data_IF_169670939239
#
_entry.id   IF_169670939239
#
_cell.length_a   1.000
_cell.length_b   1.000
_cell.length_c   1.000
_cell.angle_alpha   90.00
_cell.angle_beta   90.00
_cell.angle_gamma   90.00
#
_symmetry.space_group_name_H-M   'P 1'
#
loop_
_entity.id
_entity.type
_entity.pdbx_description
1 polymer ?
#
# COMPACT_ATOMS: atom_id res chain seq x y z
N UNK A 1 4.78 -27.96 -18.46
CA UNK A 1 4.71 -26.91 -19.71
C UNK A 1 3.59 -25.96 -18.95
N UNK A 2 3.74 -25.50 -18.26
CA UNK A 2 3.19 -24.16 -17.82
C UNK A 2 3.36 -23.08 -17.49
N UNK A 3 4.47 -22.30 -18.19
CA UNK A 3 5.02 -20.80 -17.76
C UNK A 3 4.37 -19.93 -18.12
N UNK A 4 3.07 -19.72 -16.84
CA UNK A 4 2.40 -18.38 -16.77
C UNK A 4 3.71 -16.91 -16.78
N UNK A 5 3.41 -16.98 -18.09
CA UNK A 5 3.67 -15.90 -19.16
C UNK A 5 3.08 -14.78 -18.88
N UNK A 6 3.23 -14.02 -18.23
CA UNK A 6 2.53 -12.56 -18.31
C UNK A 6 2.95 -11.73 -19.59
N UNK A 7 2.46 -11.76 -20.82
CA UNK A 7 2.97 -11.54 -21.74
C UNK A 7 3.02 -10.22 -22.45
N UNK A 8 2.84 -9.61 -21.25
CA UNK A 8 1.72 -7.93 -21.77
C UNK A 8 3.22 -6.93 -21.48
N UNK A 9 4.25 -7.07 -21.07
CA UNK A 9 5.82 -5.98 -20.94
C UNK A 9 5.47 -5.22 -20.00
N UNK A 10 3.88 -5.24 -19.17
CA UNK A 10 3.90 -4.60 -18.12
C UNK A 10 4.73 -4.24 -16.80
N UNK A 11 5.08 -3.30 -16.15
CA UNK A 11 5.91 -2.47 -15.24
C UNK A 11 5.04 -2.52 -14.05
N UNK A 12 5.37 -3.52 -13.34
CA UNK A 12 5.21 -3.78 -11.83
C UNK A 12 5.09 -3.23 -10.32
N UNK A 13 4.74 -2.29 -9.85
CA UNK A 13 5.03 -1.79 -8.89
C UNK A 13 4.16 -2.39 -7.61
N UNK A 14 4.91 -2.76 -6.22
CA UNK A 14 4.74 -3.36 -4.92
C UNK A 14 4.64 -2.75 -3.91
N UNK A 15 3.63 -2.20 -3.35
CA UNK A 15 3.66 -1.49 -2.36
C UNK A 15 3.14 -2.53 -0.89
N UNK A 16 4.40 -2.56 -0.31
CA UNK A 16 4.52 -3.64 0.64
C UNK A 16 3.77 -3.35 2.10
N UNK A 17 2.83 -4.14 2.53
CA UNK A 17 2.27 -3.22 4.11
C UNK A 17 3.35 -2.80 5.02
N UNK A 18 4.51 -3.10 5.13
CA UNK A 18 5.71 -2.99 6.43
C UNK A 18 5.39 -1.31 6.85
N UNK A 19 5.36 -0.68 5.66
CA UNK A 19 5.35 1.48 5.71
C UNK A 19 4.06 1.91 5.36
N UNK A 20 2.84 1.22 5.72
CA UNK A 20 1.62 2.01 5.20
C UNK A 20 0.78 2.19 6.58
N UNK A 21 1.39 2.30 7.54
CA UNK A 21 1.09 2.55 9.03
C UNK A 21 0.58 4.09 9.34
N UNK A 22 -0.12 5.19 8.57
CA UNK A 22 -0.13 6.52 9.83
C UNK A 22 -0.30 6.57 10.83
N UNK A 23 0.33 7.46 11.62
CA UNK A 23 -0.05 7.19 13.10
C UNK A 23 -1.62 7.77 13.57
N UNK A 24 -2.27 6.99 14.89
CA UNK A 24 -3.17 6.95 15.01
C UNK A 24 -3.78 8.98 15.12
N UNK A 25 -2.55 9.53 16.01
CA UNK A 25 -2.73 10.69 16.24
C UNK A 25 -3.03 11.69 14.96
N UNK A 26 -2.70 12.02 13.84
CA UNK A 26 -2.45 12.52 12.79
C UNK A 26 -3.81 11.92 11.97
N UNK A 27 -3.94 10.75 11.78
CA UNK A 27 -5.32 10.33 11.68
C UNK A 27 -6.73 10.39 12.69
N UNK A 28 -6.45 10.77 13.53
CA UNK A 28 -7.61 10.88 14.42
C UNK A 28 -8.18 12.00 14.29
N UNK A 29 -6.78 13.28 14.06
CA UNK A 29 -6.89 14.94 13.33
C UNK A 29 -7.34 15.23 12.28
N UNK A 30 -6.82 14.26 11.42
CA UNK A 30 -7.23 14.68 9.83
C UNK A 30 -8.85 14.45 9.51
N UNK A 31 -9.71 13.36 10.37
CA UNK A 31 -10.90 13.06 10.55
C UNK A 31 -11.65 14.32 10.97
N UNK A 32 -11.00 14.88 12.11
CA UNK A 32 -11.92 15.47 13.16
C UNK A 32 -12.10 17.06 12.64
N UNK A 33 -11.69 17.74 11.24
CA UNK A 33 -11.40 18.59 10.81
C UNK A 33 -11.78 18.85 9.42
N UNK A 34 -12.83 17.74 8.73
CA UNK A 34 -13.15 18.02 7.25
C UNK A 34 -13.65 19.74 7.02
N UNK A 35 -13.28 20.52 6.61
CA UNK A 35 -13.85 21.54 5.67
C UNK A 35 -14.65 21.36 4.61
N UNK A 36 -14.71 21.16 3.49
CA UNK A 36 -15.30 20.38 2.54
C UNK A 36 -15.59 19.82 2.31
N UNK A 37 -16.41 19.09 1.17
CA UNK A 37 -17.44 18.63 1.26
C UNK A 37 -17.21 16.68 1.07
N UNK A 38 -15.79 17.00 -0.02
CA UNK A 38 -14.81 15.82 0.04
C UNK A 38 -14.40 14.84 1.54
N UNK A 39 -14.34 15.78 2.60
CA UNK A 39 -13.39 15.72 3.82
C UNK A 39 -14.94 15.09 4.51
N UNK A 40 -16.00 15.31 4.18
CA UNK A 40 -16.91 14.89 5.24
C UNK A 40 -17.87 13.67 4.53
N UNK A 41 -17.84 13.63 3.00
CA UNK A 41 -17.70 12.32 2.59
C UNK A 41 -16.75 11.40 3.26
N UNK A 42 -15.58 11.28 3.17
CA UNK A 42 -14.28 10.26 3.71
C UNK A 42 -14.35 10.00 5.04
N UNK A 43 -14.54 11.06 5.75
CA UNK A 43 -15.43 11.32 7.46
C UNK A 43 -16.22 9.43 7.69
N UNK A 44 -17.04 9.97 6.87
CA UNK A 44 -18.48 9.00 6.51
C UNK A 44 -18.14 7.94 6.10
N UNK A 45 -17.38 7.27 5.36
CA UNK A 45 -16.75 6.58 4.43
C UNK A 45 -16.18 5.85 5.60
N UNK A 46 -15.27 6.37 6.36
CA UNK A 46 -14.43 5.40 7.29
C UNK A 46 -14.76 5.82 8.59
N UNK A 47 -15.72 5.53 8.89
CA UNK A 47 -16.52 6.01 10.04
C UNK A 47 -16.41 4.05 10.46
N UNK A 48 -16.84 3.30 10.13
CA UNK A 48 -17.38 1.98 10.43
C UNK A 48 -15.72 1.06 10.18
N UNK A 49 -15.01 1.76 9.50
CA UNK A 49 -13.50 1.19 9.38
C UNK A 49 -12.80 1.49 10.52
N UNK A 50 -13.17 2.94 11.02
CA UNK A 50 -12.29 3.20 12.27
C UNK A 50 -12.89 3.09 13.31
N UNK A 51 -13.81 2.64 13.43
CA UNK A 51 -14.41 1.83 14.57
C UNK A 51 -14.11 0.24 14.55
N UNK A 52 -13.95 -0.57 13.32
CA UNK A 52 -13.47 -1.61 13.52
C UNK A 52 -12.24 -1.57 13.87
N UNK A 53 -10.80 -1.18 13.35
CA UNK A 53 -9.60 -0.96 13.75
C UNK A 53 -9.28 -0.28 15.26
N UNK A 54 -10.16 0.40 15.53
CA UNK A 54 -9.74 0.90 17.43
C UNK A 54 -10.29 0.07 18.36
N UNK A 55 -11.33 -0.93 17.61
CA UNK A 55 -11.62 -2.29 18.75
C UNK A 55 -10.96 -3.13 18.73
N UNK A 56 -10.15 -3.59 17.22
CA UNK A 56 -9.49 -5.19 17.16
C UNK A 56 -7.55 -4.82 17.25
N UNK A 57 -7.38 -3.80 16.71
CA UNK A 57 -6.27 -3.32 16.69
C UNK A 57 -5.15 -2.11 17.67
N UNK A 58 -5.96 -2.26 18.88
CA UNK A 58 -5.22 -1.24 20.23
C UNK A 58 -4.16 -0.79 19.48
N UNK A 59 -4.71 0.47 18.72
CA UNK A 59 -3.73 1.68 18.39
C UNK A 59 -2.56 1.60 17.81
N UNK A 60 -2.64 0.35 16.85
CA UNK A 60 -1.31 0.44 15.54
C UNK A 60 -1.39 1.37 14.99
N UNK A 61 -2.13 2.19 14.64
CA UNK A 61 -2.33 3.34 13.48
C UNK A 61 -3.06 2.81 12.87
N UNK A 62 -3.52 3.40 11.11
CA UNK A 62 -4.01 3.55 10.48
C UNK A 62 -3.53 3.19 9.00
N UNK A 63 -3.75 2.09 8.11
CA UNK A 63 -3.41 1.89 7.04
C UNK A 63 -4.34 2.11 5.85
N UNK A 64 -3.92 2.85 4.93
CA UNK A 64 -4.46 3.32 3.92
C UNK A 64 -4.41 2.52 2.57
N UNK A 65 -4.10 1.31 2.14
CA UNK A 65 -3.37 0.76 1.31
C UNK A 65 -3.55 1.31 -0.01
N UNK A 66 -4.90 1.67 -1.02
CA UNK A 66 -5.56 2.01 -2.00
C UNK A 66 -4.66 3.15 -2.19
N UNK A 67 -5.33 4.13 -1.14
CA UNK A 67 -4.48 5.74 -1.41
C UNK A 67 -3.24 5.97 -1.97
N UNK A 68 -2.41 5.25 -0.41
CA UNK A 68 -1.22 4.86 -0.77
C UNK A 68 -0.49 4.18 -2.13
N UNK A 69 -1.21 3.55 -2.64
CA UNK A 69 -0.83 2.99 -4.05
C UNK A 69 -1.40 4.20 -4.95
N UNK A 70 -2.36 4.80 -5.19
CA UNK A 70 -2.37 6.00 -5.90
C UNK A 70 -1.20 6.91 -6.00
N UNK A 71 -1.30 7.12 -4.18
CA UNK A 71 0.04 8.33 -4.04
C UNK A 71 1.22 8.25 -4.90
N UNK A 72 1.87 6.78 -4.49
CA UNK A 72 3.25 6.15 -5.25
C UNK A 72 2.67 6.43 -7.18
N UNK A 73 1.54 6.18 -7.29
CA UNK A 73 1.59 6.11 -8.96
C UNK A 73 1.52 7.58 -9.63
N UNK A 74 0.83 8.29 -8.63
CA UNK A 74 0.69 9.78 -9.46
C UNK A 74 2.02 10.77 -9.07
N UNK A 75 2.73 10.62 -7.85
CA UNK A 75 3.85 11.25 -7.42
C UNK A 75 4.69 9.87 -7.28
N UNK A 76 5.46 9.62 -8.00
CA UNK A 76 6.53 8.30 -7.90
C UNK A 76 7.78 9.48 -7.07
N UNK A 77 8.20 10.55 -6.89
CA UNK A 77 9.22 11.06 -6.01
C UNK A 77 8.90 11.06 -4.28
N UNK A 78 7.53 10.21 -4.42
CA UNK A 78 7.43 9.96 -2.56
C UNK A 78 8.07 8.43 -2.62
N UNK A 79 8.31 7.31 -3.23
CA UNK A 79 9.46 6.51 -3.06
C UNK A 79 10.71 7.06 -2.05
N UNK A 80 11.11 6.62 -1.50
CA UNK A 80 12.77 6.93 -0.96
C UNK A 80 13.24 5.46 -1.05
N UNK A 81 12.88 4.45 -1.13
CA UNK A 81 13.51 3.03 -1.44
C UNK A 81 12.60 2.21 -2.12
N UNK A 82 13.41 2.00 -2.84
CA UNK A 82 13.19 0.80 -4.02
C UNK A 82 13.76 -0.23 -4.31
N UNK A 83 13.40 -1.77 -4.75
CA UNK A 83 14.37 -2.49 -5.06
C UNK A 83 13.83 -3.41 -6.26
N UNK A 84 14.33 -3.64 -7.30
CA UNK A 84 13.69 -4.45 -8.31
C UNK A 84 14.26 -6.04 -7.81
N UNK A 85 12.77 -6.90 -8.01
CA UNK A 85 13.37 -8.40 -7.58
C UNK A 85 12.11 -9.37 -8.32
N UNK A 86 12.50 -10.43 -8.50
CA UNK A 86 11.87 -11.17 -9.13
C UNK A 86 10.71 -12.05 -7.91
N UNK A 87 9.51 -12.13 -8.53
CA UNK A 87 8.03 -12.39 -7.54
C UNK A 87 7.80 -13.13 -7.88
N UNK A 88 7.43 -14.05 -7.31
CA UNK A 88 5.37 -14.63 -7.96
C UNK A 88 4.49 -14.85 -6.46
N UNK A 89 3.48 -15.58 -7.01
CA UNK A 89 2.39 -15.79 -6.10
C UNK A 89 2.46 -17.61 -5.97
N UNK A 90 2.19 -17.67 -4.94
CA UNK A 90 1.80 -19.14 -4.33
C UNK A 90 0.58 -19.49 -4.38
N UNK A 91 0.38 -20.52 -5.31
CA UNK A 91 -1.28 -20.94 -5.77
C UNK A 91 -1.71 -22.11 -5.23
N UNK A 92 -0.77 -23.26 -5.62
CA UNK A 92 -0.72 -25.00 -4.96
C UNK A 92 -0.74 -24.96 -3.38
N UNK A 93 0.22 -24.34 -2.23
CA UNK A 93 0.21 -24.56 -1.04
C UNK A 93 -1.03 -24.66 -0.12
N UNK A 94 -1.08 -25.29 0.64
CA UNK A 94 -2.46 -25.47 1.92
C UNK A 94 -2.24 -23.83 2.63
N UNK A 95 -0.82 -23.75 3.34
CA UNK A 95 -0.70 -22.60 4.14
C UNK A 95 -0.49 -21.34 4.10
N UNK A 96 0.24 -21.56 2.58
CA UNK A 96 1.13 -20.12 2.08
C UNK A 96 0.33 -19.45 0.88
N UNK A 97 -0.62 -20.47 0.20
CA UNK A 97 -1.46 -20.01 -0.73
C UNK A 97 -2.06 -18.31 -0.87
N UNK A 98 -1.97 -18.09 -1.49
CA UNK A 98 -1.59 -16.01 -1.88
C UNK A 98 -0.34 -15.68 -1.25
N UNK A 99 0.63 -15.73 -0.80
CA UNK A 99 1.83 -15.24 -0.09
C UNK A 99 2.76 -15.08 -1.66
N UNK A 100 2.73 -13.47 -1.70
CA UNK A 100 4.13 -13.19 -2.37
C UNK A 100 5.45 -13.77 -2.48
N UNK A 101 5.82 -14.53 -3.27
CA UNK A 101 7.39 -15.10 -3.08
C UNK A 101 8.16 -13.69 -3.87
N UNK A 102 9.62 -13.86 -2.90
CA UNK A 102 10.15 -12.82 -3.43
C UNK A 102 11.57 -13.54 -3.77
N UNK A 103 12.19 -13.45 -4.68
CA UNK A 103 13.54 -13.84 -4.88
C UNK A 103 14.68 -13.11 -4.18
N UNK A 104 15.08 -13.29 -3.40
CA UNK A 104 15.93 -12.12 -2.42
C UNK A 104 17.67 -12.98 -3.37
N UNK A 105 17.73 -13.89 -2.91
CA UNK A 105 19.14 -14.32 -3.79
C UNK A 105 19.06 -15.05 -5.14
N UNK A 106 19.55 -14.43 -6.23
CA UNK A 106 19.38 -15.09 -7.38
C UNK A 106 19.58 -16.32 -7.74
N UNK A 107 18.97 -16.71 -8.28
CA UNK A 107 19.25 -18.18 -9.07
C UNK A 107 18.10 -19.02 -8.23
N UNK A 108 17.87 -19.04 -6.97
CA UNK A 108 17.16 -19.67 -5.90
C UNK A 108 15.87 -20.19 -6.13
N UNK A 109 14.75 -19.00 -6.84
CA UNK A 109 13.40 -19.55 -7.04
C UNK A 109 13.17 -20.04 -8.28
N UNK A 110 11.77 -20.64 -8.66
CA UNK A 110 11.82 -21.76 -9.29
C UNK A 110 11.43 -20.58 -10.67
N UNK A 111 11.68 -21.50 -12.25
CA UNK A 111 11.05 -20.81 -13.63
C UNK A 111 10.48 -18.98 -14.07
N UNK A 112 9.00 -19.41 -13.36
CA UNK A 112 7.91 -18.26 -13.45
C UNK A 112 7.95 -16.84 -12.61
N UNK A 113 9.03 -16.77 -11.83
CA UNK A 113 9.37 -15.51 -11.51
C UNK A 113 9.02 -14.51 -12.53
N UNK A 114 8.78 -12.92 -12.34
CA UNK A 114 8.58 -12.09 -12.73
C UNK A 114 8.81 -10.88 -12.19
N UNK A 115 9.95 -9.89 -12.72
CA UNK A 115 10.54 -8.68 -12.26
C UNK A 115 9.50 -7.52 -12.16
N UNK A 116 9.77 -7.54 -10.74
CA UNK A 116 8.56 -6.40 -10.48
C UNK A 116 9.66 -5.60 -9.55
N UNK A 117 9.18 -3.69 -9.39
CA UNK A 117 9.98 -3.36 -7.93
C UNK A 117 9.04 -3.38 -6.91
N UNK A 118 9.78 -3.29 -6.01
CA UNK A 118 9.58 -3.72 -4.46
C UNK A 118 9.74 -2.31 -3.90
N UNK A 119 8.03 -1.63 -3.27
CA UNK A 119 9.06 -0.61 -2.40
C UNK A 119 9.13 -0.43 -0.87
N UNK A 120 9.87 0.03 -0.70
CA UNK A 120 10.47 -0.50 0.57
C UNK A 120 10.36 0.30 1.73
N UNK A 121 10.50 1.96 0.90
CA UNK A 121 10.46 2.75 2.26
C UNK A 121 9.49 4.17 0.66
N UNK A 122 8.34 5.01 1.93
CA UNK A 122 8.07 6.43 0.87
C UNK A 122 8.06 7.10 2.37
N UNK A 123 8.14 8.77 1.41
CA UNK A 123 8.09 9.78 2.49
C UNK A 123 6.46 9.99 3.20
N UNK A 124 6.46 9.82 4.07
CA UNK A 124 4.57 9.79 5.03
C UNK A 124 4.23 10.73 4.98
N UNK A 125 4.78 11.80 5.16
CA UNK A 125 4.60 13.20 5.30
C UNK A 125 3.96 13.73 3.91
N UNK A 126 4.65 13.72 2.88
CA UNK A 126 4.11 14.10 1.29
C UNK A 126 2.85 13.20 1.34
N UNK A 127 3.34 11.98 1.52
CA UNK A 127 1.14 11.24 1.17
C UNK A 127 0.22 11.80 2.31
N UNK A 128 0.66 12.23 3.58
CA UNK A 128 0.04 13.15 4.36
C UNK A 128 -0.94 14.12 4.00
N UNK A 129 0.24 15.27 3.17
CA UNK A 129 -0.43 16.29 3.05
C UNK A 129 -0.95 16.15 1.49
N UNK A 130 -0.94 15.07 0.45
CA UNK A 130 -1.77 14.66 -0.23
C UNK A 130 -3.53 14.72 -0.17
N UNK A 131 -3.20 13.21 1.33
CA UNK A 131 -5.02 13.63 1.91
C UNK A 131 -5.45 14.52 2.07
N UNK A 132 -4.57 15.40 3.43
CA UNK A 132 -5.09 16.71 3.90
C UNK A 132 -5.49 17.44 2.25
N UNK A 133 -4.93 18.12 1.49
CA UNK A 133 -4.71 18.62 -0.05
C UNK A 133 -6.52 18.08 -0.27
N UNK A 134 -7.01 17.00 -0.65
CA UNK A 134 -8.18 16.55 -1.04
C UNK A 134 -9.51 16.60 0.16
N UNK A 135 -9.03 17.16 0.97
CA UNK A 135 -9.84 16.81 2.27
C UNK A 135 -10.56 18.08 2.99
N UNK A 136 -9.14 19.17 2.60
CA UNK A 136 -9.33 20.16 3.29
C UNK A 136 -9.25 21.44 2.47
N UNK A 137 -9.73 22.56 2.41
CA UNK A 137 -10.02 23.67 1.23
C UNK A 137 -8.42 24.18 1.95
N UNK A 138 -7.69 25.12 0.76
CA UNK A 138 -6.55 25.70 0.96
C UNK A 138 -6.68 26.99 1.54
#
# INVERSE_FOLDING_TARGET
MSVCNWSCGIKMSICGLANLVCQKEWFDKWLAEPTNVRGHFMKSMLKAFTKYRREHFHGAGFSLCDPFAISVALHPDIVLKSTHKKVTVETAGHSTRGMLVIEWRDGQHPRDTKPAELILKVDKEKHKSLLESLTQDA
#
